data_IF_262216063329
#
_entry.id   IF_262216063329
#
_cell.length_a   1.000
_cell.length_b   1.000
_cell.length_c   1.000
_cell.angle_alpha   90.00
_cell.angle_beta   90.00
_cell.angle_gamma   90.00
#
_symmetry.space_group_name_H-M   'P 1'
#
loop_
_entity.id
_entity.type
_entity.pdbx_description
1 polymer ?
#
# COMPACT_ATOMS: atom_id res chain seq x y z
N UNK A 1 -2.84 11.21 26.50
CA UNK A 1 -3.93 10.21 25.68
C UNK A 1 -2.90 8.61 25.92
N UNK A 2 -2.22 8.46 26.44
CA UNK A 2 -1.50 7.33 26.69
C UNK A 2 -2.56 6.19 27.56
N UNK A 3 -2.87 6.66 28.76
CA UNK A 3 -4.18 5.92 29.59
C UNK A 3 -5.10 5.76 28.68
N UNK A 4 -5.41 5.87 27.55
CA UNK A 4 -6.16 5.83 26.57
C UNK A 4 -6.03 4.41 25.24
N UNK A 5 -4.52 4.66 25.05
CA UNK A 5 -4.37 3.26 24.44
C UNK A 5 -3.95 1.68 25.26
N UNK A 6 -3.68 2.19 26.55
CA UNK A 6 -3.54 0.81 27.55
C UNK A 6 -4.75 0.31 27.73
N UNK A 7 -6.53 1.30 27.94
CA UNK A 7 -7.59 1.41 28.12
C UNK A 7 -7.99 0.48 26.69
N UNK A 8 -7.44 1.09 25.25
CA UNK A 8 -7.95 -0.16 24.24
C UNK A 8 -7.68 -1.37 24.50
N UNK A 9 -6.00 -1.14 24.26
CA UNK A 9 -5.06 -2.68 24.63
C UNK A 9 -5.93 -3.72 25.47
N UNK A 10 -6.31 -2.79 26.46
CA UNK A 10 -6.94 -4.11 27.54
C UNK A 10 -8.49 -4.40 27.28
N UNK A 11 -9.31 -3.61 26.35
CA UNK A 11 -10.31 -3.87 25.74
C UNK A 11 -10.18 -4.87 24.82
N UNK A 12 -9.37 -5.27 23.77
CA UNK A 12 -9.11 -5.97 23.07
C UNK A 12 -7.90 -6.34 22.62
N UNK A 13 -7.19 -7.02 23.93
CA UNK A 13 -6.33 -7.62 24.01
C UNK A 13 -4.83 -7.64 23.20
N UNK A 14 -4.55 -6.45 22.98
CA UNK A 14 -3.83 -6.10 22.29
C UNK A 14 -2.28 -5.91 23.04
N UNK A 15 -1.27 -6.38 22.39
CA UNK A 15 0.12 -5.80 23.31
C UNK A 15 0.78 -4.93 22.02
N UNK A 16 1.27 -4.19 22.95
CA UNK A 16 2.71 -3.61 22.20
C UNK A 16 4.24 -3.59 22.30
N UNK A 17 4.51 -4.69 21.97
CA UNK A 17 5.70 -5.56 22.74
C UNK A 17 7.06 -5.02 21.52
N UNK A 18 6.45 -5.05 20.74
CA UNK A 18 7.52 -4.55 19.66
C UNK A 18 7.80 -3.58 19.49
N UNK A 19 6.79 -2.04 19.21
CA UNK A 19 7.27 -0.89 18.78
C UNK A 19 7.16 0.06 20.33
N UNK A 20 6.33 -0.55 21.77
CA UNK A 20 6.18 0.49 22.63
C UNK A 20 4.58 1.28 22.38
N UNK A 21 3.74 1.52 23.47
CA UNK A 21 2.68 2.06 23.40
C UNK A 21 2.75 3.97 22.89
N UNK A 22 4.18 3.96 23.19
CA UNK A 22 4.48 5.79 22.92
C UNK A 22 4.74 5.87 21.45
N UNK A 23 5.56 5.07 21.25
CA UNK A 23 5.64 5.06 19.56
C UNK A 23 4.59 4.61 18.62
N UNK A 24 3.82 3.36 19.53
CA UNK A 24 2.39 3.02 19.01
C UNK A 24 1.29 4.43 18.76
N UNK A 25 1.26 5.05 19.57
CA UNK A 25 0.36 6.60 19.57
C UNK A 25 1.04 8.17 18.98
N UNK A 26 2.24 7.95 18.65
CA UNK A 26 3.19 8.90 18.38
C UNK A 26 2.65 8.50 16.90
N UNK A 27 3.24 7.23 16.17
CA UNK A 27 2.75 7.09 14.65
C UNK A 27 1.62 7.04 14.39
N UNK A 28 0.15 6.35 15.22
CA UNK A 28 -0.95 6.40 14.64
C UNK A 28 -1.45 7.69 14.19
N UNK A 29 -0.88 8.90 15.02
CA UNK A 29 -0.78 10.58 14.81
C UNK A 29 -0.15 10.65 13.75
N UNK A 30 0.67 10.53 13.42
CA UNK A 30 1.73 10.78 12.31
C UNK A 30 1.21 10.17 10.98
N UNK A 31 0.89 9.10 11.07
CA UNK A 31 -0.27 8.50 9.95
C UNK A 31 -1.95 8.73 9.57
N UNK A 32 -2.08 9.27 10.71
CA UNK A 32 -3.76 9.81 10.50
C UNK A 32 -4.33 10.87 9.53
N UNK A 33 -3.09 11.69 8.71
CA UNK A 33 -3.28 12.32 7.40
C UNK A 33 -3.34 11.29 6.56
N UNK A 34 -2.14 9.87 6.23
CA UNK A 34 -2.09 9.37 5.15
C UNK A 34 -3.22 8.43 5.26
N UNK A 35 -3.65 7.59 6.15
CA UNK A 35 -4.68 7.30 6.29
C UNK A 35 -6.03 7.64 5.78
N UNK A 36 -6.02 9.23 6.48
CA UNK A 36 -7.74 9.48 5.96
C UNK A 36 -7.71 9.82 4.16
N UNK A 37 -6.58 10.26 3.47
CA UNK A 37 -5.99 10.29 2.42
C UNK A 37 -6.54 8.79 1.45
N UNK A 38 -6.23 7.19 1.82
CA UNK A 38 -5.91 6.46 2.00
C UNK A 38 -7.45 5.83 1.41
N UNK A 39 -8.42 6.29 2.74
CA UNK A 39 -9.90 5.67 2.61
C UNK A 39 -10.84 6.24 3.69
N UNK A 40 -10.60 7.89 3.63
CA UNK A 40 -11.69 8.77 3.32
C UNK A 40 -11.94 9.62 2.50
N UNK A 41 -12.79 9.97 2.05
CA UNK A 41 -13.32 11.49 1.54
C UNK A 41 -12.85 12.67 1.35
N UNK A 42 -12.86 13.65 0.74
CA UNK A 42 -12.66 14.98 0.50
C UNK A 42 -13.78 15.99 0.80
N UNK A 43 -15.08 14.93 0.95
CA UNK A 43 -16.64 15.32 1.46
C UNK A 43 -16.18 14.98 3.22
N UNK A 44 -15.14 13.88 3.63
CA UNK A 44 -15.28 13.82 5.01
C UNK A 44 -14.50 14.75 6.21
N UNK A 45 -14.17 15.66 5.44
CA UNK A 45 -12.94 16.73 5.95
C UNK A 45 -13.82 17.57 6.94
N UNK A 46 -15.04 18.02 6.93
CA UNK A 46 -15.82 18.79 7.42
C UNK A 46 -16.16 17.93 9.24
N UNK A 47 -16.02 17.10 8.62
CA UNK A 47 -17.06 15.67 10.22
C UNK A 47 -16.35 14.70 10.83
N UNK A 48 -14.66 14.85 10.06
CA UNK A 48 -13.56 14.02 10.09
C UNK A 48 -12.82 13.80 11.43
N UNK A 49 -12.77 15.72 11.33
CA UNK A 49 -11.56 16.38 12.10
C UNK A 49 -12.36 17.18 13.60
N UNK A 50 -12.22 16.51 14.58
CA UNK A 50 -12.51 16.99 15.77
C UNK A 50 -12.16 19.01 15.88
N UNK A 51 -12.64 19.40 16.66
CA UNK A 51 -11.97 20.53 17.02
C UNK A 51 -11.54 21.03 17.84
N UNK A 52 -10.79 22.15 17.87
CA UNK A 52 -9.94 22.78 18.40
C UNK A 52 -9.78 22.54 20.33
N UNK A 53 -11.66 22.42 20.59
CA UNK A 53 -12.22 22.10 21.65
C UNK A 53 -11.87 20.77 22.41
N UNK A 54 -11.82 19.82 21.00
CA UNK A 54 -11.81 18.28 21.42
C UNK A 54 -11.22 17.95 22.99
N UNK A 55 -12.10 17.05 23.52
CA UNK A 55 -11.38 16.21 24.51
C UNK A 55 -10.22 15.20 24.00
N UNK A 56 -9.33 14.50 24.92
CA UNK A 56 -8.49 13.62 24.36
C UNK A 56 -9.07 12.51 23.81
N UNK A 57 -10.30 12.06 24.30
CA UNK A 57 -11.09 10.90 24.15
C UNK A 57 -12.05 10.87 22.81
N UNK A 58 -12.48 12.21 22.57
CA UNK A 58 -12.69 12.87 20.89
C UNK A 58 -11.29 12.70 20.11
N UNK A 59 -10.19 13.33 20.64
CA UNK A 59 -8.84 13.34 19.34
C UNK A 59 -8.78 11.62 19.09
N UNK A 60 -8.51 11.02 20.11
CA UNK A 60 -8.27 9.46 20.10
C UNK A 60 -9.27 8.72 19.67
N UNK A 61 -10.26 8.66 19.47
CA UNK A 61 -11.49 8.05 18.94
C UNK A 61 -11.86 8.21 17.44
N UNK A 62 -11.51 10.00 16.93
CA UNK A 62 -11.43 10.13 15.28
C UNK A 62 -9.65 9.18 14.87
N UNK A 63 -9.04 9.72 15.77
CA UNK A 63 -8.01 9.04 15.19
C UNK A 63 -8.09 7.60 15.07
N UNK A 64 -8.22 7.01 15.81
CA UNK A 64 -8.40 5.65 15.99
C UNK A 64 -9.51 5.54 14.67
N UNK A 65 -10.47 5.84 14.25
CA UNK A 65 -11.49 5.57 13.56
C UNK A 65 -11.09 5.58 12.07
N UNK A 66 -9.38 6.30 11.69
CA UNK A 66 -8.84 6.70 10.70
C UNK A 66 -8.12 5.55 10.40
N UNK A 67 -7.05 5.95 11.44
CA UNK A 67 -5.48 4.59 11.40
C UNK A 67 -5.77 3.09 11.76
N UNK A 68 -6.65 3.51 12.73
CA UNK A 68 -6.49 2.23 13.44
C UNK A 68 -5.18 2.23 14.94
N UNK A 69 -5.86 2.33 15.84
CA UNK A 69 -4.11 1.82 16.74
C UNK A 69 -3.63 0.60 16.80
N UNK A 70 -4.97 0.06 16.76
CA UNK A 70 -4.75 -1.29 16.65
C UNK A 70 -4.12 -2.30 15.73
N UNK A 71 -3.36 -1.66 14.44
CA UNK A 71 -2.72 -1.57 12.99
C UNK A 71 -1.38 -1.54 13.83
N UNK A 72 -1.00 -0.97 15.07
CA UNK A 72 0.55 -0.39 15.64
C UNK A 72 0.48 -1.98 16.59
N UNK A 73 -0.16 -2.80 16.50
CA UNK A 73 0.27 -3.45 18.11
C UNK A 73 0.87 -4.75 17.58
N UNK A 74 1.58 -5.65 18.01
CA UNK A 74 1.93 -6.91 17.80
C UNK A 74 0.96 -7.54 16.95
N UNK A 75 -0.33 -7.56 17.30
CA UNK A 75 -1.30 -8.72 16.40
C UNK A 75 -1.73 -8.06 15.15
N UNK A 76 -1.83 -6.28 15.22
CA UNK A 76 -1.84 -5.48 13.71
C UNK A 76 -0.57 -5.81 12.90
N UNK A 77 0.56 -5.69 13.43
CA UNK A 77 1.98 -5.91 12.91
C UNK A 77 2.49 -7.63 12.11
N UNK A 78 1.45 -8.53 12.68
CA UNK A 78 2.44 -9.87 12.51
C UNK A 78 1.50 -10.41 11.19
N UNK A 79 0.36 -9.97 11.05
CA UNK A 79 0.21 -10.73 9.56
C UNK A 79 0.77 -10.06 8.59
N UNK A 80 1.51 -8.99 8.71
CA UNK A 80 2.26 -7.89 7.76
C UNK A 80 3.90 -7.82 7.89
N UNK A 81 4.00 -9.08 8.84
CA UNK A 81 5.41 -8.99 8.92
C UNK A 81 6.67 -9.32 7.44
N UNK A 82 5.97 -10.40 6.65
CA UNK A 82 6.84 -10.12 5.61
C UNK A 82 6.84 -9.21 4.36
N UNK A 83 5.65 -8.01 4.78
CA UNK A 83 5.37 -7.17 4.19
C UNK A 83 6.41 -5.77 4.38
N UNK A 84 6.46 -5.74 5.93
CA UNK A 84 7.29 -4.74 6.40
C UNK A 84 8.62 -4.89 6.02
N UNK A 85 9.35 -6.31 6.26
CA UNK A 85 10.55 -7.02 6.04
C UNK A 85 11.18 -6.54 4.49
N UNK A 86 9.67 -6.55 3.37
CA UNK A 86 10.35 -5.86 2.28
C UNK A 86 10.15 -4.71 2.18
N UNK A 87 9.19 -3.70 2.50
CA UNK A 87 9.60 -2.78 2.61
C UNK A 87 10.71 -1.83 3.10
N UNK A 88 11.28 -2.84 4.33
CA UNK A 88 12.65 -1.88 4.86
C UNK A 88 13.68 -2.44 3.74
N UNK A 89 13.71 -3.79 3.32
CA UNK A 89 14.67 -4.33 1.91
C UNK A 89 14.76 -4.08 0.79
N UNK A 90 13.52 -3.64 0.46
CA UNK A 90 13.33 -3.02 -1.41
C UNK A 90 12.31 -2.30 -1.72
N UNK A 91 11.10 -2.21 -0.92
CA UNK A 91 9.85 -1.06 -1.86
C UNK A 91 10.73 0.03 -1.70
N UNK A 92 11.16 0.64 0.46
CA UNK A 92 10.99 1.95 0.75
C UNK A 92 9.93 2.39 1.35
N UNK A 93 9.71 3.29 2.17
CA UNK A 93 8.32 3.47 3.52
C UNK A 93 8.22 5.02 2.31
N UNK A 94 7.32 5.32 2.72
CA UNK A 94 6.55 6.81 2.69
C UNK A 94 7.48 7.79 3.24
N UNK A 95 8.14 8.71 3.39
CA UNK A 95 8.89 9.61 4.31
C UNK A 95 7.33 10.62 4.83
N UNK A 96 7.44 10.49 5.84
CA UNK A 96 6.43 10.78 6.97
C UNK A 96 6.67 12.08 7.18
N UNK A 97 5.60 13.08 6.92
CA UNK A 97 5.20 14.63 7.16
C UNK A 97 5.14 14.82 8.56
N UNK A 98 6.73 14.97 9.46
CA UNK A 98 6.48 15.41 10.52
C UNK A 98 6.58 16.61 11.18
N UNK A 99 6.70 17.68 9.99
CA UNK A 99 7.02 18.97 10.32
C UNK A 99 6.07 20.08 11.13
N UNK A 100 4.76 19.52 10.61
CA UNK A 100 3.88 20.36 11.27
C UNK A 100 3.24 20.25 12.63
N UNK A 101 3.86 19.04 13.02
CA UNK A 101 3.46 18.56 14.51
C UNK A 101 4.84 19.44 15.32
N UNK A 102 5.98 19.36 14.68
CA UNK A 102 7.35 20.34 15.06
C UNK A 102 7.27 19.08 16.94
N UNK A 103 7.23 20.72 17.95
CA UNK A 103 7.51 20.25 19.30
C UNK A 103 6.76 18.84 20.06
N UNK A 104 5.81 18.88 19.31
CA UNK A 104 4.92 17.48 19.39
C UNK A 104 5.51 16.52 19.34
N UNK A 105 6.19 16.30 18.24
CA UNK A 105 6.90 14.68 17.94
C UNK A 105 8.25 14.71 19.20
N UNK A 106 8.15 13.18 19.67
CA UNK A 106 8.98 12.85 21.03
C UNK A 106 10.16 11.71 20.23
N UNK A 107 9.53 11.31 19.30
CA UNK A 107 10.19 9.86 18.29
C UNK A 107 10.78 10.21 16.95
N UNK A 108 11.16 11.59 16.50
CA UNK A 108 11.24 11.63 15.49
C UNK A 108 12.07 10.57 14.38
N UNK A 109 11.75 10.46 13.00
CA UNK A 109 12.26 9.58 11.59
C UNK A 109 12.09 8.07 12.29
N UNK A 110 11.00 7.73 13.46
CA UNK A 110 10.55 6.43 13.73
C UNK A 110 9.97 5.55 12.95
N UNK A 111 9.00 5.90 12.29
CA UNK A 111 7.52 5.81 11.33
C UNK A 111 8.42 5.23 9.71
N UNK A 112 8.80 4.21 9.90
CA UNK A 112 9.92 3.69 9.16
C UNK A 112 9.47 2.21 8.40
N UNK A 113 10.23 1.64 7.42
CA UNK A 113 9.33 0.23 7.34
C UNK A 113 10.27 -0.18 8.26
N UNK A 114 11.71 0.10 8.42
CA UNK A 114 12.38 -0.61 9.33
C UNK A 114 12.30 -1.00 10.88
N UNK A 115 11.69 -0.47 11.34
CA UNK A 115 10.69 -0.23 12.52
C UNK A 115 9.63 -1.07 13.00
N UNK A 116 8.89 -1.16 11.93
CA UNK A 116 7.92 -2.63 12.02
C UNK A 116 8.39 -3.63 11.02
N UNK A 117 9.84 -3.72 10.85
CA UNK A 117 9.96 -4.90 10.42
C UNK A 117 10.18 -5.98 11.50
N UNK A 118 10.16 -7.59 11.43
CA UNK A 118 10.26 -8.32 12.34
C UNK A 118 11.67 -8.33 13.13
N UNK A 119 11.67 -8.37 14.44
CA UNK A 119 13.00 -7.49 15.40
C UNK A 119 13.72 -9.13 14.84
N UNK A 120 15.00 -8.60 14.90
CA UNK A 120 16.07 -9.81 15.19
C UNK A 120 16.25 -10.39 13.73
N UNK A 121 15.59 -9.90 12.52
CA UNK A 121 16.01 -10.31 10.71
C UNK A 121 16.72 -9.28 10.50
N UNK A 122 17.76 -9.73 10.28
CA UNK A 122 18.77 -8.51 9.53
C UNK A 122 18.03 -8.32 8.01
N UNK A 123 18.62 -7.39 7.59
CA UNK A 123 18.24 -6.83 5.94
C UNK A 123 18.82 -5.92 5.45
N UNK A 124 19.22 -5.54 4.41
CA UNK A 124 20.30 -4.33 3.82
C UNK A 124 19.13 -3.86 2.55
N UNK A 125 18.91 -2.15 2.59
CA UNK A 125 18.12 -2.07 1.55
C UNK A 125 18.62 -1.84 0.04
N UNK A 126 17.84 -2.62 -0.89
CA UNK A 126 18.47 -2.50 -2.36
C UNK A 126 17.48 -1.24 -2.87
N UNK A 127 18.45 -0.17 -3.10
CA UNK A 127 18.41 1.07 -4.04
C UNK A 127 17.59 0.66 -5.12
N UNK A 128 17.90 -0.14 -5.71
CA UNK A 128 17.83 -0.53 -7.37
C UNK A 128 16.36 -1.16 -7.45
N UNK A 129 16.02 -1.88 -6.52
CA UNK A 129 14.71 -2.66 -6.79
C UNK A 129 13.32 -2.16 -6.94
N UNK A 130 12.65 -0.82 -6.51
CA UNK A 130 11.62 -0.46 -7.03
C UNK A 130 12.40 0.10 -8.37
N UNK A 131 13.53 0.36 -9.12
CA UNK A 131 13.94 1.45 -10.16
C UNK A 131 13.69 0.25 -11.16
N UNK A 132 14.42 -1.15 -11.04
CA UNK A 132 14.58 -2.21 -11.87
C UNK A 132 12.93 -2.17 -12.16
N UNK A 133 11.78 -2.65 -11.05
CA UNK A 133 10.71 -2.71 -11.32
C UNK A 133 9.98 -1.21 -12.42
N UNK A 134 10.40 -0.53 -12.12
CA UNK A 134 10.02 0.25 -13.00
C UNK A 134 10.63 0.51 -14.53
N UNK A 135 12.10 0.09 -14.68
CA UNK A 135 12.19 0.43 -15.68
C UNK A 135 11.96 -1.33 -16.89
N UNK A 136 12.03 -2.31 -15.94
CA UNK A 136 10.94 -3.29 -16.52
C UNK A 136 9.57 -2.75 -16.77
N UNK A 137 9.09 -2.19 -16.70
CA UNK A 137 7.61 -1.92 -16.53
C UNK A 137 7.47 -0.77 -17.89
N UNK A 138 8.44 0.13 -17.75
CA UNK A 138 8.53 1.17 -18.91
C UNK A 138 9.40 0.75 -20.30
N UNK A 139 9.65 -0.16 -20.39
CA UNK A 139 10.77 -1.04 -21.63
C UNK A 139 10.14 -1.98 -22.10
N UNK A 140 9.24 -3.29 -20.78
CA UNK A 140 9.39 -4.01 -21.11
C UNK A 140 7.71 -4.48 -21.09
N UNK A 141 7.21 -3.68 -20.25
CA UNK A 141 6.09 -4.10 -19.82
C UNK A 141 4.72 -4.48 -21.19
N UNK A 142 4.16 -5.08 -20.81
CA UNK A 142 2.91 -5.31 -21.61
C UNK A 142 1.28 -6.41 -20.98
N UNK A 143 0.44 -5.58 -21.15
CA UNK A 143 -0.74 -5.94 -20.86
C UNK A 143 -0.90 -5.75 -19.49
N UNK A 144 -0.49 -4.62 -19.14
CA UNK A 144 -0.54 -4.21 -17.85
C UNK A 144 -1.77 -2.92 -17.49
N UNK A 145 -2.64 -2.81 -16.38
CA UNK A 145 -3.40 -2.05 -16.41
C UNK A 145 -3.35 -1.67 -15.28
N UNK A 146 -3.30 -0.29 -14.98
CA UNK A 146 -2.78 0.68 -13.72
C UNK A 146 -4.26 1.38 -13.66
N UNK A 147 -4.38 1.64 -11.85
CA UNK A 147 -5.55 2.29 -11.60
C UNK A 147 -5.40 3.24 -10.20
N UNK A 148 -5.25 4.34 -10.54
CA UNK A 148 -4.74 5.07 -9.57
C UNK A 148 -6.26 6.13 -8.68
N UNK A 149 -6.07 6.35 -7.32
CA UNK A 149 -6.96 7.41 -7.20
C UNK A 149 -6.55 8.92 -7.11
N UNK A 150 -7.01 9.89 -7.36
CA UNK A 150 -6.17 11.32 -7.11
C UNK A 150 -6.09 11.68 -6.12
N UNK A 151 -6.67 11.34 -5.52
CA UNK A 151 -6.32 11.76 -3.87
C UNK A 151 -5.30 10.62 -2.88
N UNK A 152 -4.95 9.16 -3.12
CA UNK A 152 -4.43 8.49 -2.95
C UNK A 152 -3.15 8.71 -3.00
N UNK A 153 -2.30 9.22 -1.26
CA UNK A 153 -1.24 9.46 -1.50
C UNK A 153 0.05 8.48 -1.91
N UNK A 154 -0.50 6.88 -1.97
CA UNK A 154 0.38 6.04 -2.91
C UNK A 154 0.43 6.67 -4.11
N UNK A 155 -0.48 7.30 -5.08
CA UNK A 155 -0.18 8.02 -5.91
C UNK A 155 0.82 8.42 -6.62
N UNK A 156 1.73 9.08 -5.16
CA UNK A 156 2.62 9.59 -5.89
C UNK A 156 3.89 9.05 -6.43
N UNK A 157 3.99 7.51 -5.73
CA UNK A 157 4.79 6.68 -6.29
C UNK A 157 4.09 6.05 -7.66
N UNK A 158 3.16 6.74 -8.51
CA UNK A 158 2.81 5.46 -9.72
C UNK A 158 3.78 5.48 -10.85
N UNK A 159 3.52 4.18 -11.73
CA UNK A 159 4.21 3.73 -12.46
C UNK A 159 4.01 4.89 -13.84
N UNK A 160 5.53 5.07 -14.19
CA UNK A 160 5.28 5.78 -15.58
C UNK A 160 5.30 4.31 -16.69
N UNK A 161 4.30 4.37 -17.54
CA UNK A 161 4.44 3.59 -18.63
C UNK A 161 5.59 3.27 -19.97
N UNK A 162 6.08 4.52 -20.44
CA UNK A 162 7.05 4.37 -21.54
C UNK A 162 7.10 3.70 -22.63
N UNK A 163 7.37 3.24 -22.71
CA UNK A 163 7.53 2.33 -23.93
C UNK A 163 6.59 0.68 -23.88
N UNK A 164 5.98 0.63 -22.75
CA UNK A 164 5.02 -0.32 -22.53
C UNK A 164 3.87 -0.85 -23.93
N UNK A 165 4.22 -1.76 -24.05
CA UNK A 165 3.15 -2.34 -25.23
C UNK A 165 1.69 -2.68 -24.66
N UNK A 166 0.52 -1.94 -25.41
CA UNK A 166 -0.90 -2.36 -24.90
C UNK A 166 -1.04 -2.70 -23.09
N UNK A 167 -0.24 -1.38 -22.59
CA UNK A 167 -0.65 -0.76 -21.50
C UNK A 167 -1.38 0.48 -21.16
N UNK A 168 -2.25 0.18 -19.59
CA UNK A 168 -2.99 1.65 -19.64
C UNK A 168 -2.50 2.22 -18.21
N UNK A 169 -2.86 2.92 -18.10
CA UNK A 169 -3.30 3.79 -16.93
C UNK A 169 -3.75 4.93 -16.79
N UNK A 170 -4.86 4.81 -15.78
CA UNK A 170 -6.14 5.21 -15.08
C UNK A 170 -5.88 6.17 -14.00
N UNK A 171 -6.82 7.50 -14.03
CA UNK A 171 -6.70 8.65 -12.66
C UNK A 171 -8.15 8.48 -12.56
N UNK A 172 -8.69 7.70 -11.02
CA UNK A 172 -9.94 8.19 -10.66
C UNK A 172 -10.25 9.51 -10.17
N UNK A 173 -10.86 10.57 -10.63
CA UNK A 173 -10.69 11.87 -10.20
C UNK A 173 -11.61 11.95 -8.32
N UNK A 174 -10.83 12.70 -8.01
CA UNK A 174 -11.30 12.62 -6.47
C UNK A 174 -11.56 11.14 -5.80
N UNK A 175 -10.71 10.03 -6.57
CA UNK A 175 -10.32 8.27 -5.76
C UNK A 175 -9.70 8.68 -4.92
N UNK A 176 -9.35 7.81 -3.95
CA UNK A 176 -8.69 7.28 -2.88
C UNK A 176 -8.50 6.02 -3.23
N UNK A 177 -6.96 5.18 -2.32
CA UNK A 177 -6.83 3.71 -2.72
C UNK A 177 -7.95 2.67 -3.00
N UNK A 178 -9.41 2.74 -3.04
CA UNK A 178 -9.94 2.11 -2.97
C UNK A 178 -10.37 2.57 -4.81
N UNK A 179 -10.18 3.11 -5.53
CA UNK A 179 -9.80 3.22 -6.62
C UNK A 179 -10.12 2.60 -7.25
N UNK A 180 -10.75 2.16 -8.90
CA UNK A 180 -11.26 0.75 -9.50
C UNK A 180 -12.14 1.16 -10.59
N UNK A 181 -11.96 0.33 -11.58
CA UNK A 181 -12.48 0.46 -13.05
C UNK A 181 -14.12 1.05 -12.83
N UNK A 182 -14.84 0.47 -11.73
CA UNK A 182 -16.17 1.31 -11.39
C UNK A 182 -16.36 2.04 -11.93
N UNK A 183 -15.67 2.92 -10.97
CA UNK A 183 -15.25 4.49 -10.76
C UNK A 183 -15.37 5.21 -11.88
N UNK A 184 -14.25 4.79 -13.12
CA UNK A 184 -13.69 5.60 -14.09
C UNK A 184 -15.04 6.41 -14.35
N UNK A 185 -14.83 7.45 -15.37
CA UNK A 185 -15.81 7.48 -16.77
C UNK A 185 -16.26 6.61 -17.45
N UNK A 186 -17.78 6.76 -17.79
CA UNK A 186 -18.08 5.96 -18.83
C UNK A 186 -17.28 5.14 -19.98
N UNK A 187 -16.52 6.10 -20.60
CA UNK A 187 -15.73 5.77 -21.87
C UNK A 187 -14.84 5.21 -21.22
N UNK A 188 -13.86 5.48 -20.21
CA UNK A 188 -12.44 4.74 -19.72
C UNK A 188 -13.03 3.51 -19.19
N UNK A 189 -13.95 3.20 -18.39
CA UNK A 189 -14.40 2.31 -17.99
C UNK A 189 -14.62 1.50 -19.01
N UNK A 190 -15.55 1.66 -19.89
CA UNK A 190 -15.90 0.74 -21.18
C UNK A 190 -14.78 0.51 -22.01
N UNK A 191 -13.88 1.30 -22.13
CA UNK A 191 -12.49 0.99 -22.64
C UNK A 191 -11.33 -0.08 -21.90
N UNK A 192 -11.61 -0.18 -20.66
CA UNK A 192 -10.73 -0.83 -19.64
C UNK A 192 -11.39 -2.10 -19.45
N UNK A 193 -12.83 -2.40 -19.36
CA UNK A 193 -13.30 -3.62 -19.57
C UNK A 193 -13.37 -4.25 -21.32
N UNK A 194 -13.15 -3.50 -21.89
CA UNK A 194 -12.90 -3.86 -23.24
C UNK A 194 -11.57 -5.05 -23.62
N UNK A 195 -10.92 -3.96 -22.93
CA UNK A 195 -9.04 -4.36 -23.20
C UNK A 195 -8.84 -5.25 -22.07
N UNK A 196 -9.31 -5.60 -20.71
CA UNK A 196 -9.69 -6.98 -20.01
C UNK A 196 -9.96 -8.14 -20.64
N UNK A 197 -11.44 -8.14 -21.50
CA UNK A 197 -11.91 -8.67 -22.34
C UNK A 197 -11.45 -9.57 -23.62
N UNK A 198 -10.43 -8.52 -24.05
CA UNK A 198 -9.57 -9.16 -25.17
C UNK A 198 -8.33 -9.86 -24.41
N UNK A 199 -7.87 -8.95 -23.55
CA UNK A 199 -6.03 -10.15 -23.16
C UNK A 199 -7.14 -11.15 -22.26
N UNK A 200 -8.19 -11.39 -21.96
CA UNK A 200 -8.96 -12.87 -21.34
C UNK A 200 -9.38 -13.56 -22.90
N UNK A 201 -9.33 -13.25 -23.90
CA UNK A 201 -9.74 -14.00 -25.06
C UNK A 201 -11.25 -13.78 -25.34
N UNK A 202 -11.99 -13.19 -24.44
CA UNK A 202 -13.46 -12.50 -24.27
C UNK A 202 -13.44 -11.67 -25.47
N UNK A 203 -14.32 -12.77 -26.48
CA UNK A 203 -15.33 -11.96 -27.53
C UNK A 203 -16.04 -10.97 -26.90
N UNK A 204 -16.83 -10.05 -27.61
CA UNK A 204 -17.86 -9.47 -27.32
C UNK A 204 -18.83 -10.88 -26.90
N UNK A 205 -19.17 -11.01 -25.93
CA UNK A 205 -19.73 -12.48 -25.49
C UNK A 205 -21.05 -12.11 -25.99
N UNK A 206 -22.10 -12.75 -27.28
CA UNK A 206 -23.32 -12.47 -26.68
C UNK A 206 -23.99 -13.75 -25.34
N UNK A 207 -23.18 -14.29 -24.78
CA UNK A 207 -23.43 -14.73 -23.48
C UNK A 207 -22.34 -15.12 -22.38
N UNK A 208 -22.26 -14.98 -21.06
CA UNK A 208 -20.93 -15.14 -20.44
C UNK A 208 -20.84 -16.43 -20.57
N UNK A 209 -19.41 -16.89 -20.34
CA UNK A 209 -18.95 -18.16 -20.09
C UNK A 209 -18.88 -18.83 -18.68
N UNK A 210 -19.22 -20.10 -18.79
CA UNK A 210 -18.72 -20.87 -17.20
C UNK A 210 -17.51 -20.53 -17.03
N UNK A 211 -17.17 -20.21 -15.79
CA UNK A 211 -16.44 -20.25 -15.68
C UNK A 211 -15.84 -21.71 -15.23
N UNK A 212 -14.89 -22.32 -15.93
CA UNK A 212 -14.22 -23.92 -15.33
C UNK A 212 -12.89 -23.61 -14.85
N UNK A 213 -12.58 -23.68 -13.82
CA UNK A 213 -11.85 -23.50 -13.15
C UNK A 213 -10.49 -24.40 -13.74
N UNK A 214 -9.53 -24.01 -14.17
CA UNK A 214 -8.20 -24.76 -14.53
C UNK A 214 -7.62 -25.40 -13.31
N UNK A 215 -7.49 -26.67 -12.97
CA UNK A 215 -7.19 -27.45 -12.07
C UNK A 215 -5.94 -27.33 -11.65
N UNK A 216 -4.76 -26.35 -12.64
CA UNK A 216 -3.62 -26.25 -12.06
C UNK A 216 -3.28 -24.39 -12.14
N UNK A 217 -3.24 -23.62 -11.76
CA UNK A 217 -2.59 -22.04 -11.45
C UNK A 217 -1.11 -22.24 -12.57
N UNK A 218 -0.96 -21.60 -13.56
CA UNK A 218 0.20 -21.15 -13.92
C UNK A 218 1.81 -21.48 -12.88
N UNK A 219 2.29 -22.05 -13.46
CA UNK A 219 3.89 -21.72 -12.31
C UNK A 219 4.37 -20.76 -12.59
N UNK A 220 4.11 -19.54 -11.29
CA UNK A 220 4.79 -18.48 -11.57
C UNK A 220 6.25 -18.37 -11.10
N UNK A 221 6.81 -18.95 -12.11
CA UNK A 221 8.47 -18.92 -11.92
C UNK A 221 8.76 -17.20 -12.00
N UNK A 222 9.87 -17.10 -11.41
CA UNK A 222 10.34 -15.46 -10.90
C UNK A 222 10.55 -15.30 -12.72
N UNK A 223 9.92 -13.67 -13.69
CA UNK A 223 10.65 -13.57 -14.70
C UNK A 223 12.07 -12.93 -14.38
N UNK A 224 13.14 -13.75 -14.39
CA UNK A 224 14.37 -13.38 -14.32
C UNK A 224 14.53 -12.11 -15.29
N UNK A 225 14.91 -11.00 -14.67
CA UNK A 225 15.40 -10.22 -15.33
C UNK A 225 16.41 -10.81 -16.64
N UNK A 226 16.36 -10.18 -17.56
CA UNK A 226 17.62 -10.66 -19.11
C UNK A 226 18.97 -10.53 -18.58
N UNK A 227 19.42 -9.39 -18.04
CA UNK A 227 20.64 -9.62 -17.30
C UNK A 227 21.39 -10.68 -15.93
N UNK A 228 20.16 -11.24 -15.63
CA UNK A 228 20.30 -12.53 -14.87
C UNK A 228 19.94 -14.20 -15.16
N UNK A 229 19.89 -13.96 -16.31
CA UNK A 229 19.65 -15.01 -17.52
C UNK A 229 20.57 -16.14 -17.54
N UNK A 230 21.88 -14.93 -17.48
CA UNK A 230 23.31 -15.96 -18.35
C UNK A 230 23.76 -16.61 -16.82
N UNK A 231 23.29 -16.10 -15.46
CA UNK A 231 24.11 -17.09 -14.51
C UNK A 231 23.73 -18.66 -14.14
N UNK A 232 22.09 -18.73 -14.90
CA UNK A 232 21.71 -19.96 -14.14
C UNK A 232 21.68 -21.09 -15.31
N UNK A 233 22.74 -21.00 -16.50
CA UNK A 233 22.95 -21.71 -17.32
C UNK A 233 24.21 -22.63 -16.99
N UNK A 234 24.78 -22.21 -16.22
CA UNK A 234 26.26 -23.30 -15.83
C UNK A 234 26.31 -23.56 -14.20
N UNK A 235 24.83 -23.53 -13.72
CA UNK A 235 24.93 -24.60 -12.14
C UNK A 235 24.77 -26.37 -12.86
N UNK A 236 24.22 -26.48 -14.03
CA UNK A 236 23.75 -27.90 -14.62
C UNK A 236 24.64 -28.76 -14.74
N UNK A 237 26.01 -28.13 -15.14
CA UNK A 237 27.17 -29.31 -15.21
C UNK A 237 28.19 -29.24 -14.39
N UNK A 238 27.97 -30.06 -13.38
CA UNK A 238 29.02 -30.57 -12.38
C UNK A 238 28.65 -31.96 -12.22
#
# INVERSE_FOLDING_TARGET
MLSLVDAYAARYDLTYSQLGRELALEHAVIETYFAFWQYRTASSCTSSIPPNTATDQQLFDAMNAVVGIDSFSDQGLAPYAAYYYQAAAELGWPQPYEKHLGALIHFPDTDTGEVYSPPGIPFEFRPSAMPDIQDWVSSQGQRLMFIYGSYDPWTAAAYVLGNSQDSYLYTVAGGNHGARISQLPAAQQAEAKATLNRWMGIAPLKRAPRFVQSEEPPVFGPHVPPHLREASSQAVRQ
#
